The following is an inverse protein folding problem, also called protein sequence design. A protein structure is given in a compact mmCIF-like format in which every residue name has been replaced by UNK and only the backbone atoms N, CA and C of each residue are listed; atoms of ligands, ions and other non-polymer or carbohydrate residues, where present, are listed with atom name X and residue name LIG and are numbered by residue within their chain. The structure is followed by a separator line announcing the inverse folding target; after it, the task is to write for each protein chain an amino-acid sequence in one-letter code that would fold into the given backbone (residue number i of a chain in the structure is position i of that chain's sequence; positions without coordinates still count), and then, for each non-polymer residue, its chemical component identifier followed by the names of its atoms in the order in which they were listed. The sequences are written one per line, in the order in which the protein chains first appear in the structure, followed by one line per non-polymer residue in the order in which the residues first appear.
data_IF_067223855786
#
_entry.id   IF_067223855786
#
_cell.length_a   1.000
_cell.length_b   1.000
_cell.length_c   1.000
_cell.angle_alpha   90.00
_cell.angle_beta   90.00
_cell.angle_gamma   90.00
#
_symmetry.space_group_name_H-M   'P 1'
#
loop_
_entity.id
_entity.type
_entity.pdbx_description
1 polymer ?
#
# COMPACT_ATOMS: atom_id res chain seq x y z
N UNK A 1 8.51 19.06 0.91
CA UNK A 1 9.67 18.02 1.03
C UNK A 1 9.67 17.94 2.61
N UNK A 2 9.77 18.59 3.32
CA UNK A 2 10.20 17.56 5.02
C UNK A 2 9.04 16.08 5.59
N UNK A 3 7.62 16.07 4.74
CA UNK A 3 6.69 15.20 4.82
C UNK A 3 7.00 14.24 4.37
N UNK A 4 7.67 14.36 2.83
CA UNK A 4 8.00 13.44 1.84
C UNK A 4 9.27 12.36 2.72
N UNK A 5 10.38 13.42 3.04
CA UNK A 5 11.55 13.16 3.97
C UNK A 5 11.01 11.98 5.04
N UNK A 6 10.04 13.03 5.58
CA UNK A 6 9.36 12.00 7.03
C UNK A 6 8.80 10.41 6.76
N UNK A 7 8.50 10.01 5.70
CA UNK A 7 7.59 9.07 5.55
C UNK A 7 8.79 8.54 4.63
N UNK A 8 9.85 8.52 3.85
CA UNK A 8 10.93 7.61 3.18
C UNK A 8 11.45 7.84 4.43
N UNK A 9 11.97 8.04 5.28
CA UNK A 9 12.80 7.26 6.68
C UNK A 9 12.25 6.56 7.24
N UNK A 10 10.80 6.65 7.56
CA UNK A 10 10.17 5.67 8.40
C UNK A 10 9.98 4.19 7.40
N UNK A 11 9.72 4.41 6.22
CA UNK A 11 9.80 2.98 6.02
C UNK A 11 11.22 2.13 5.23
N UNK A 12 12.41 3.35 5.36
CA UNK A 12 13.64 2.99 5.48
C UNK A 12 13.95 2.17 6.34
N UNK A 13 13.55 2.88 7.95
CA UNK A 13 13.62 1.76 9.30
C UNK A 13 13.02 0.69 9.20
N UNK A 14 11.64 0.73 8.75
CA UNK A 14 10.89 -0.57 8.72
C UNK A 14 11.41 -1.88 8.20
N UNK A 15 12.17 -1.09 6.94
CA UNK A 15 12.87 -1.96 6.22
C UNK A 15 14.58 -2.40 7.14
N UNK A 16 15.19 -1.85 7.31
CA UNK A 16 16.17 -2.06 8.00
C UNK A 16 15.77 -3.19 9.39
N UNK A 17 14.68 -3.34 9.81
CA UNK A 17 14.63 -4.09 11.13
C UNK A 17 14.00 -5.39 10.12
N UNK A 18 13.10 -5.23 9.65
CA UNK A 18 12.37 -6.59 9.20
C UNK A 18 13.39 -6.98 8.11
N UNK A 19 13.69 -6.70 7.04
CA UNK A 19 14.31 -7.39 5.71
C UNK A 19 15.64 -8.18 5.98
N UNK A 20 16.42 -7.93 6.95
CA UNK A 20 17.70 -8.75 7.91
C UNK A 20 16.86 -10.22 8.30
N UNK A 21 15.98 -9.88 9.07
CA UNK A 21 14.97 -11.16 9.51
C UNK A 21 14.98 -11.96 8.58
N UNK A 22 14.07 -11.87 7.84
CA UNK A 22 14.14 -12.39 6.81
C UNK A 22 14.85 -13.07 5.97
N UNK A 23 16.42 -12.45 5.84
CA UNK A 23 17.08 -12.93 5.02
C UNK A 23 17.73 -14.14 5.98
N UNK A 24 17.87 -13.70 7.05
CA UNK A 24 18.63 -14.71 7.65
C UNK A 24 18.03 -15.90 8.03
N UNK A 25 16.52 -16.26 7.72
CA UNK A 25 15.51 -17.10 7.82
C UNK A 25 15.41 -17.93 6.34
N UNK A 26 16.36 -17.26 5.58
CA UNK A 26 16.35 -17.90 4.06
C UNK A 26 14.62 -17.74 3.39
N UNK A 27 13.77 -17.31 3.97
CA UNK A 27 12.22 -16.61 3.51
C UNK A 27 12.42 -15.64 2.33
N UNK A 28 12.85 -16.21 1.59
CA UNK A 28 13.20 -15.28 -0.13
C UNK A 28 11.55 -15.02 -0.21
N UNK A 29 10.54 -15.70 -0.31
CA UNK A 29 9.35 -15.74 -0.78
C UNK A 29 8.58 -14.48 0.05
N UNK A 30 8.87 -14.21 1.73
CA UNK A 30 8.55 -13.61 2.17
C UNK A 30 8.79 -12.17 2.20
N UNK A 31 10.39 -12.23 1.85
CA UNK A 31 10.79 -11.19 1.50
C UNK A 31 10.20 -10.53 -0.10
N UNK A 32 9.59 -11.13 -0.96
CA UNK A 32 9.01 -10.37 -1.82
C UNK A 32 8.04 -10.40 -1.78
N UNK A 33 6.85 -10.56 -0.96
CA UNK A 33 5.49 -10.22 -0.56
C UNK A 33 5.81 -8.95 0.16
N UNK A 34 6.74 -9.00 1.34
CA UNK A 34 6.78 -7.53 2.07
C UNK A 34 7.30 -6.79 1.24
N UNK A 35 8.08 -6.61 0.36
CA UNK A 35 8.49 -5.52 -0.77
C UNK A 35 7.60 -5.03 -1.76
N UNK A 36 6.45 -5.96 -2.03
CA UNK A 36 5.28 -5.43 -2.40
C UNK A 36 4.32 -5.12 -1.74
N UNK A 37 3.89 -4.93 -0.35
CA UNK A 37 3.42 -4.46 0.59
C UNK A 37 3.51 -3.01 1.10
N UNK A 38 5.13 -2.84 0.97
CA UNK A 38 5.83 -1.95 1.43
C UNK A 38 6.16 -1.08 0.25
N UNK A 39 6.08 -1.27 -0.31
CA UNK A 39 5.56 -0.32 -2.11
C UNK A 39 4.56 0.22 -1.98
N UNK A 40 3.39 -0.73 -1.76
CA UNK A 40 2.07 -0.20 -2.19
C UNK A 40 1.83 0.84 -0.62
N UNK A 41 2.47 0.59 -0.10
CA UNK A 41 1.90 1.32 1.53
C UNK A 41 2.85 2.46 1.73
N UNK A 42 3.97 2.62 0.80
CA UNK A 42 4.72 3.82 0.24
C UNK A 42 4.15 4.76 -0.27
N UNK A 43 3.93 3.98 -1.75
CA UNK A 43 3.17 4.88 -2.69
C UNK A 43 2.23 5.36 -2.57
N UNK A 44 1.11 4.51 -1.50
CA UNK A 44 -0.01 5.40 -0.97
C UNK A 44 -0.05 6.53 -0.06
N UNK A 45 1.36 6.46 1.08
CA UNK A 45 1.87 7.64 1.86
C UNK A 45 1.80 8.77 0.44
N UNK A 46 3.14 8.71 -0.01
CA UNK A 46 3.50 9.33 -1.31
C UNK A 46 2.23 10.26 -1.88
N UNK A 47 1.64 9.92 -2.35
CA UNK A 47 -0.13 10.33 -2.76
C UNK A 47 -0.60 10.77 -1.69
N UNK A 48 -0.85 10.82 -0.53
CA UNK A 48 -1.44 11.75 0.64
C UNK A 48 -0.43 12.66 0.44
N UNK A 49 0.56 12.90 0.92
CA UNK A 49 1.58 13.45 1.05
C UNK A 49 1.54 14.87 -0.06
N UNK A 50 1.35 14.26 -1.27
CA UNK A 50 0.93 14.79 -2.60
C UNK A 50 -0.28 15.97 -2.65
N UNK A 51 -0.94 15.36 -1.58
CA UNK A 51 -2.50 15.66 -1.77
C UNK A 51 -3.21 15.17 -3.03
N UNK A 52 -2.72 14.07 -3.93
CA UNK A 52 -3.49 13.64 -4.81
C UNK A 52 -4.68 12.95 -4.48
N UNK A 53 -5.53 13.27 -4.87
CA UNK A 53 -7.03 12.92 -4.77
C UNK A 53 -7.20 11.08 -4.73
N UNK A 54 -7.06 10.51 -3.56
CA UNK A 54 -7.32 9.27 -3.61
C UNK A 54 -9.07 8.62 -3.80
N UNK A 55 -9.42 8.27 -4.57
CA UNK A 55 -10.79 7.57 -4.67
C UNK A 55 -10.90 6.83 -3.38
N UNK A 56 -11.56 6.97 -2.08
CA UNK A 56 -11.92 6.10 -1.35
C UNK A 56 -11.85 4.67 -2.09
N UNK A 57 -12.11 3.67 -1.49
CA UNK A 57 -11.96 2.33 -1.14
C UNK A 57 -13.51 2.10 -1.28
N UNK A 58 -14.29 2.41 -0.86
CA UNK A 58 -15.70 2.30 -1.03
C UNK A 58 -16.59 2.56 -1.91
N UNK A 59 -15.87 4.02 -2.85
CA UNK A 59 -16.23 3.83 -3.99
C UNK A 59 -15.73 3.11 -5.21
N UNK A 60 -14.85 2.39 -4.98
CA UNK A 60 -14.39 1.16 -5.89
C UNK A 60 -15.09 -0.15 -5.80
N UNK A 61 -15.83 -0.76 -4.86
CA UNK A 61 -17.07 -1.43 -3.96
C UNK A 61 -17.99 -0.56 -4.47
N UNK A 62 -18.47 0.38 -4.33
CA UNK A 62 -19.66 0.69 -5.27
C UNK A 62 -19.48 0.66 -6.63
N UNK A 63 -18.66 1.27 -7.56
CA UNK A 63 -18.50 0.93 -8.75
C UNK A 63 -18.59 -0.93 -8.93
N UNK A 64 -18.29 -1.49 -8.66
CA UNK A 64 -17.95 -3.09 -8.88
C UNK A 64 -19.08 -4.02 -8.46
N UNK A 65 -20.48 -3.09 -7.52
CA UNK A 65 -21.32 -3.56 -6.83
C UNK A 65 -22.53 -2.80 -7.88
N UNK A 66 -22.40 -1.76 -8.48
CA UNK A 66 -23.51 -1.02 -9.42
C UNK A 66 -24.11 -1.73 -10.52
N UNK A 67 -23.50 -2.98 -10.92
CA UNK A 67 -23.88 -3.76 -12.21
C UNK A 67 -24.90 -4.70 -11.57
N UNK A 68 -24.28 -5.15 -10.26
CA UNK A 68 -25.11 -6.21 -9.63
C UNK A 68 -26.47 -5.37 -8.96
N UNK A 69 -26.28 -4.63 -8.83
CA UNK A 69 -27.62 -4.00 -8.36
C UNK A 69 -28.53 -3.55 -9.35
N UNK A 70 -27.78 -2.98 -10.57
CA UNK A 70 -28.99 -2.80 -12.01
C UNK A 70 -29.54 -4.37 -12.60
N UNK A 71 -28.91 -5.60 -11.93
CA UNK A 71 -29.72 -6.81 -12.55
C UNK A 71 -30.24 -7.38 -11.35
N UNK A 72 -30.03 -7.50 -9.96
CA UNK A 72 -30.74 -7.29 -9.11
C UNK A 72 -31.97 -6.87 -8.43
N UNK A 73 -32.01 -5.16 -9.09
CA UNK A 73 -32.72 -4.12 -8.65
C UNK A 73 -34.12 -3.95 -9.66
N UNK A 74 -34.35 -5.28 -9.84
CA UNK A 74 -35.87 -4.89 -11.55
C UNK A 74 -36.53 -5.89 -10.69
#
# INVERSE_FOLDING_TARGET
MLKVLGVTVVFIVISLIEVPGLLKQKKTKEVVVFFILIAIGYTLNLLVVFNVAITPANKFIEMLFKPIENIWGK
#
